data_IF_908811854840
#
_entry.id   IF_908811854840
#
_cell.length_a   1.000
_cell.length_b   1.000
_cell.length_c   1.000
_cell.angle_alpha   90.00
_cell.angle_beta   90.00
_cell.angle_gamma   90.00
#
_symmetry.space_group_name_H-M   'P 1'
#
loop_
_entity.id
_entity.type
_entity.pdbx_description
1 polymer ?
#
# COMPACT_ATOMS: atom_id res chain seq x y z
N UNK A 1 -35.56 -3.26 -5.76
CA UNK A 1 -34.41 -2.53 -5.89
C UNK A 1 -33.61 -2.26 -5.03
N UNK A 2 -33.88 -1.58 -3.73
CA UNK A 2 -32.81 -1.44 -3.23
C UNK A 2 -32.34 -3.58 -2.66
N UNK A 3 -32.56 -4.05 -2.63
CA UNK A 3 -31.93 -5.67 -2.22
C UNK A 3 -30.23 -5.63 -2.88
N UNK A 4 -30.74 -4.90 -4.30
CA UNK A 4 -29.66 -5.38 -5.84
C UNK A 4 -29.01 -4.43 -5.48
N UNK A 5 -29.10 -3.05 -4.87
CA UNK A 5 -28.28 -2.40 -4.85
C UNK A 5 -27.57 -2.01 -3.84
N UNK A 6 -27.62 -2.57 -2.88
CA UNK A 6 -27.25 -3.36 -1.08
C UNK A 6 -26.04 -4.09 -1.40
N UNK A 7 -26.89 -5.24 -2.02
CA UNK A 7 -25.94 -6.73 -2.81
C UNK A 7 -24.47 -5.88 -3.18
N UNK A 8 -25.30 -5.19 -4.54
CA UNK A 8 -23.86 -5.05 -5.34
C UNK A 8 -22.72 -3.99 -4.39
N UNK A 9 -23.41 -2.97 -4.01
CA UNK A 9 -22.63 -1.90 -2.48
C UNK A 9 -21.62 -2.92 -1.58
N UNK A 10 -22.31 -4.08 -1.09
CA UNK A 10 -21.61 -4.63 0.01
C UNK A 10 -20.05 -5.45 -1.00
N UNK A 11 -20.54 -5.68 -1.56
CA UNK A 11 -19.19 -6.23 -3.00
C UNK A 11 -18.29 -5.31 -3.18
N UNK A 12 -18.97 -4.46 -3.41
CA UNK A 12 -17.66 -3.18 -3.85
C UNK A 12 -16.77 -2.64 -2.40
N UNK A 13 -17.73 -3.06 -1.27
CA UNK A 13 -17.35 -2.06 0.06
C UNK A 13 -16.36 -3.83 0.45
N UNK A 14 -16.28 -4.79 0.14
CA UNK A 14 -15.78 -5.97 0.56
C UNK A 14 -14.22 -5.54 0.41
N UNK A 15 -14.57 -5.34 -1.23
CA UNK A 15 -13.05 -5.21 -2.21
C UNK A 15 -12.35 -3.84 -1.76
N UNK A 16 -13.29 -2.97 -1.38
CA UNK A 16 -12.41 -1.28 -1.20
C UNK A 16 -11.70 -1.89 0.26
N UNK A 17 -12.85 -2.35 1.20
CA UNK A 17 -11.95 -2.52 2.63
C UNK A 17 -10.38 -3.67 2.33
N UNK A 18 -10.52 -4.77 1.71
CA UNK A 18 -9.48 -5.31 1.56
C UNK A 18 -8.01 -4.81 0.61
N UNK A 19 -8.58 -3.88 0.08
CA UNK A 19 -7.53 -2.71 -0.15
C UNK A 19 -6.88 -1.73 0.46
N UNK A 20 -7.80 -1.55 1.48
CA UNK A 20 -7.46 -0.59 2.51
C UNK A 20 -6.56 -1.28 3.47
N UNK A 21 -6.62 -2.71 3.62
CA UNK A 21 -5.90 -3.63 4.39
C UNK A 21 -4.58 -3.81 4.22
N UNK A 22 -4.23 -3.41 2.79
CA UNK A 22 -3.16 -3.48 2.06
C UNK A 22 -2.36 -2.33 2.17
N UNK A 23 -3.16 -1.08 2.14
CA UNK A 23 -2.54 -0.04 2.47
C UNK A 23 -1.81 0.51 4.07
N UNK A 24 -3.13 -0.09 4.95
CA UNK A 24 -2.38 0.11 6.31
C UNK A 24 -1.67 -0.71 6.33
N UNK A 25 -1.25 -2.06 5.64
CA UNK A 25 -0.08 -2.90 5.66
C UNK A 25 1.31 -2.60 5.42
N UNK A 26 1.03 -1.26 4.28
CA UNK A 26 2.34 -0.97 3.31
C UNK A 26 2.73 0.37 4.60
N UNK A 27 1.51 1.06 4.93
CA UNK A 27 2.15 2.54 6.04
C UNK A 27 2.77 1.19 7.20
N UNK A 28 2.81 0.08 7.81
CA UNK A 28 3.54 -0.19 8.71
C UNK A 28 5.01 -0.82 8.13
N UNK A 29 5.00 -1.50 7.21
CA UNK A 29 6.26 -1.81 6.58
C UNK A 29 7.28 -0.65 6.28
N UNK A 30 6.34 0.23 5.52
CA UNK A 30 7.38 1.54 5.54
C UNK A 30 7.81 2.11 6.74
N UNK A 31 6.99 2.73 7.86
CA UNK A 31 7.72 2.80 9.47
C UNK A 31 8.46 2.07 9.55
N UNK A 32 8.52 0.86 9.50
CA UNK A 32 9.22 -0.13 10.09
C UNK A 32 10.43 -0.06 9.26
N UNK A 33 10.62 -0.39 7.84
CA UNK A 33 11.59 0.40 7.05
C UNK A 33 12.22 1.04 7.55
N UNK A 34 11.74 2.14 7.51
CA UNK A 34 12.51 3.69 7.75
C UNK A 34 13.57 3.96 8.93
N UNK A 35 12.70 3.27 10.15
CA UNK A 35 13.32 3.16 11.42
C UNK A 35 14.96 1.95 11.17
N UNK A 36 14.94 1.18 9.82
CA UNK A 36 15.73 0.22 10.05
C UNK A 36 16.84 1.03 9.18
N UNK A 37 16.73 2.13 8.36
CA UNK A 37 17.64 2.81 7.36
C UNK A 37 18.51 3.52 8.35
N UNK A 38 20.46 3.67 7.59
CA UNK A 38 21.56 4.57 7.57
C UNK A 38 21.28 5.41 7.29
N UNK A 39 20.55 5.47 5.70
CA UNK A 39 20.85 6.35 4.76
C UNK A 39 19.92 7.16 4.63
N UNK A 40 20.28 8.93 5.38
CA UNK A 40 19.47 9.93 5.59
C UNK A 40 18.37 10.06 4.35
N UNK A 41 18.57 10.09 2.98
CA UNK A 41 18.41 10.54 1.71
C UNK A 41 16.85 9.17 1.77
N UNK A 42 16.85 8.04 2.14
CA UNK A 42 16.65 7.05 1.95
C UNK A 42 14.97 6.86 2.67
N UNK A 43 15.80 7.47 4.41
CA UNK A 43 14.46 7.32 5.13
C UNK A 43 13.70 8.84 4.53
N UNK A 44 14.00 9.93 4.15
CA UNK A 44 13.20 10.87 3.70
C UNK A 44 12.56 10.24 2.65
N UNK A 45 12.79 9.84 1.70
CA UNK A 45 11.57 9.21 0.71
C UNK A 45 11.00 7.97 1.12
N UNK A 46 11.28 6.98 2.15
CA UNK A 46 10.36 5.94 2.48
C UNK A 46 9.42 6.82 3.62
N UNK A 47 9.40 8.26 4.30
CA UNK A 47 8.66 8.61 5.58
C UNK A 47 7.90 9.72 4.31
N UNK A 48 8.18 10.38 3.24
CA UNK A 48 6.93 10.60 2.20
C UNK A 48 6.19 9.70 1.26
N UNK A 49 7.24 8.56 1.04
CA UNK A 49 6.03 7.59 0.36
C UNK A 49 4.81 6.52 1.51
N UNK A 50 5.26 6.66 2.91
CA UNK A 50 4.31 6.38 3.82
C UNK A 50 3.49 7.24 4.18
N UNK A 51 3.25 8.51 3.47
CA UNK A 51 2.36 9.67 3.61
C UNK A 51 1.14 9.26 2.83
N UNK A 52 1.96 8.86 1.48
CA UNK A 52 1.29 8.55 0.29
C UNK A 52 0.26 8.01 0.55
N UNK A 53 0.92 6.62 0.84
CA UNK A 53 -0.29 5.17 1.43
C UNK A 53 -0.89 6.27 2.69
N UNK A 54 -0.72 6.75 3.72
CA UNK A 54 -1.70 7.17 4.13
C UNK A 54 -2.63 8.01 3.46
N UNK A 55 -2.92 8.83 2.78
CA UNK A 55 -3.59 9.44 1.66
C UNK A 55 -4.43 8.12 1.05
N UNK A 56 -3.77 7.39 0.50
CA UNK A 56 -4.40 6.54 -0.08
C UNK A 56 -5.58 5.57 0.62
N UNK A 57 -4.94 5.09 1.96
CA UNK A 57 -5.87 4.49 3.17
C UNK A 57 -6.83 5.70 3.06
N UNK A 58 -6.93 6.79 3.32
CA UNK A 58 -7.92 7.85 3.44
C UNK A 58 -8.95 7.89 2.72
N UNK A 59 -8.40 7.81 1.26
CA UNK A 59 -8.99 8.27 0.01
C UNK A 59 -9.94 6.49 -0.02
N UNK A 60 -9.70 5.38 0.19
CA UNK A 60 -10.24 4.41 0.13
C UNK A 60 -11.45 4.69 1.33
N UNK A 61 -11.15 4.95 2.65
CA UNK A 61 -11.83 5.02 3.25
C UNK A 61 -12.68 5.45 3.60
N UNK A 62 -12.94 6.71 2.97
CA UNK A 62 -13.57 7.95 2.34
C UNK A 62 -14.84 6.93 1.51
N UNK A 63 -14.37 6.61 0.38
CA UNK A 63 -14.80 5.78 -0.39
C UNK A 63 -15.66 4.30 0.25
N UNK A 64 -15.18 3.46 1.21
CA UNK A 64 -16.43 2.55 1.87
C UNK A 64 -17.37 3.72 2.57
N UNK A 65 -17.44 4.76 3.23
CA UNK A 65 -18.12 5.35 3.79
C UNK A 65 -19.30 6.13 2.87
N UNK A 66 -18.91 6.60 1.75
CA UNK A 66 -19.58 6.83 0.86
C UNK A 66 -20.57 5.59 -0.05
N UNK A 67 -20.30 4.77 -0.05
CA UNK A 67 -20.82 3.29 -0.09
C UNK A 67 -21.74 3.17 1.03
N UNK A 68 -21.76 3.73 1.59
CA UNK A 68 -22.40 3.26 3.20
C UNK A 68 -22.14 2.11 3.88
N UNK A 69 -21.01 2.06 3.58
CA UNK A 69 -20.09 0.78 4.66
C UNK A 69 -19.25 1.48 5.41
N UNK A 70 -18.58 0.53 6.22
CA UNK A 70 -17.66 1.10 7.71
C UNK A 70 -16.24 0.27 7.21
N UNK A 71 -15.48 1.65 7.01
CA UNK A 71 -13.96 1.22 6.98
C UNK A 71 -13.23 0.55 7.98
N UNK A 72 -12.33 -0.20 7.27
CA UNK A 72 -11.78 -1.48 8.69
C UNK A 72 -10.64 0.05 9.10
N UNK A 73 -10.01 -0.39 10.36
CA UNK A 73 -8.98 0.82 10.75
C UNK A 73 -7.72 0.00 10.94
N UNK A 74 -7.85 -1.54 10.98
CA UNK A 74 -5.96 -1.80 11.29
C UNK A 74 -6.49 -3.03 9.87
N UNK A 75 -5.75 -4.02 10.49
CA UNK A 75 -5.22 -5.33 9.30
C UNK A 75 -5.99 -6.53 9.80
N UNK A 76 -6.78 -6.21 11.16
CA UNK A 76 -7.25 -7.55 11.71
C UNK A 76 -6.45 -8.47 12.42
N UNK A 77 -5.09 -8.47 12.07
CA UNK A 77 -3.63 -9.32 12.34
C UNK A 77 -2.78 -8.58 12.63
N UNK A 78 -2.81 -7.12 13.43
CA UNK A 78 -1.94 -6.33 13.52
C UNK A 78 -0.55 -6.93 14.64
N UNK A 79 -1.14 -8.46 15.09
CA UNK A 79 0.12 -9.04 15.62
C UNK A 79 1.06 -9.75 14.65
N UNK A 80 0.13 -10.71 14.27
CA UNK A 80 0.41 -11.17 12.90
C UNK A 80 1.94 -10.65 12.18
N UNK A 81 0.87 -9.11 11.65
CA UNK A 81 1.50 -8.41 10.72
C UNK A 81 2.98 -7.95 11.43
N UNK A 82 2.86 -7.46 12.92
CA UNK A 82 3.85 -7.30 13.15
C UNK A 82 5.74 -8.33 13.48
N UNK A 83 4.83 -9.58 13.87
CA UNK A 83 5.39 -10.58 13.50
C UNK A 83 6.16 -11.02 11.83
N UNK A 84 5.48 -10.61 10.74
CA UNK A 84 5.98 -10.31 9.51
C UNK A 84 6.80 -9.39 9.07
N UNK A 85 6.31 -8.06 9.65
CA UNK A 85 7.48 -7.10 9.72
C UNK A 85 8.65 -7.30 10.10
N UNK A 86 8.83 -7.92 11.77
CA UNK A 86 9.87 -8.61 11.74
C UNK A 86 10.84 -8.84 11.22
N UNK A 87 10.04 -10.14 10.02
CA UNK A 87 11.06 -10.55 8.78
C UNK A 87 11.91 -9.98 8.14
N UNK A 88 11.73 -8.29 7.80
CA UNK A 88 12.19 -7.65 7.01
C UNK A 88 13.84 -7.89 7.16
N UNK A 89 14.84 -8.27 6.50
CA UNK A 89 15.84 -8.92 7.07
C UNK A 89 16.95 -7.75 7.09
N UNK A 90 17.31 -6.62 7.93
CA UNK A 90 17.96 -5.70 8.52
C UNK A 90 18.99 -6.42 8.16
N UNK A 91 20.02 -7.49 8.25
CA UNK A 91 21.18 -8.09 9.10
C UNK A 91 21.65 -8.14 6.84
N UNK A 92 21.02 -8.24 5.73
CA UNK A 92 21.09 -7.93 4.55
C UNK A 92 21.74 -6.28 4.16
N UNK A 93 21.37 -5.48 4.70
CA UNK A 93 21.43 -4.19 4.75
C UNK A 93 21.03 -3.54 4.07
N UNK A 94 20.92 -2.14 3.87
CA UNK A 94 19.97 -1.05 2.71
C UNK A 94 19.09 -1.46 1.67
N UNK A 95 20.34 -1.93 0.88
CA UNK A 95 19.91 -2.25 -0.63
C UNK A 95 18.81 -3.73 -0.29
N UNK A 96 18.92 -4.14 0.47
CA UNK A 96 18.22 -5.64 0.65
C UNK A 96 16.76 -5.04 0.87
N UNK A 97 16.90 -3.88 2.11
CA UNK A 97 15.69 -3.53 2.70
C UNK A 97 14.84 -2.84 1.52
N UNK A 98 15.54 -1.80 0.50
CA UNK A 98 14.68 -1.50 -0.50
C UNK A 98 14.63 -2.31 -1.65
N UNK A 99 14.91 -3.47 -1.69
CA UNK A 99 14.23 -4.49 -2.45
C UNK A 99 12.94 -5.23 -1.99
N UNK A 100 13.04 -5.44 -0.74
CA UNK A 100 11.65 -5.94 -0.05
C UNK A 100 10.84 -5.26 -0.14
N UNK A 101 11.01 -3.55 -0.20
CA UNK A 101 10.23 -2.59 -0.22
C UNK A 101 9.49 -2.90 -1.53
N UNK A 102 9.99 -2.42 -2.43
CA UNK A 102 9.65 -2.70 -4.02
C UNK A 102 9.24 -3.72 -4.64
N UNK A 103 9.36 -5.36 -3.63
CA UNK A 103 8.29 -6.37 -4.01
C UNK A 103 7.05 -6.34 -3.43
N UNK A 104 6.77 -5.87 -2.27
CA UNK A 104 5.63 -5.31 -1.60
C UNK A 104 4.74 -4.45 -2.10
N UNK A 105 5.44 -3.19 -2.96
CA UNK A 105 4.76 -1.81 -3.61
C UNK A 105 4.29 -2.82 -4.75
N UNK A 106 5.22 -3.37 -5.56
CA UNK A 106 5.09 -3.82 -6.75
C UNK A 106 3.53 -5.21 -6.77
N UNK A 107 3.59 -6.02 -5.39
CA UNK A 107 2.46 -6.64 -5.03
C UNK A 107 1.10 -5.70 -4.68
N UNK A 108 1.53 -4.80 -3.93
CA UNK A 108 0.43 -3.64 -4.30
C UNK A 108 0.04 -3.56 -4.93
N UNK A 109 0.37 -2.87 -6.01
CA UNK A 109 -0.12 -2.75 -7.20
C UNK A 109 -0.47 -3.53 -8.17
N UNK A 110 -0.33 -4.80 -8.26
CA UNK A 110 -0.81 -5.83 -9.00
C UNK A 110 -2.28 -6.35 -8.19
N UNK A 111 -2.16 -6.32 -6.73
CA UNK A 111 -3.48 -6.59 -6.13
C UNK A 111 -4.61 -5.47 -6.16
N UNK A 112 -4.20 -4.04 -7.20
CA UNK A 112 -5.20 -3.24 -7.49
C UNK A 112 -5.77 -3.24 -8.85
N UNK A 113 -4.79 -3.68 -9.42
CA UNK A 113 -4.93 -4.69 -10.83
C UNK A 113 -6.00 -5.42 -10.56
N UNK A 114 -5.92 -6.32 -10.16
CA UNK A 114 -6.62 -7.68 -10.18
C UNK A 114 -7.82 -7.57 -9.77
N UNK A 115 -7.86 -6.50 -8.66
CA UNK A 115 -9.45 -6.29 -8.53
C UNK A 115 -10.19 -5.13 -9.11
N UNK A 116 -9.73 -4.70 -9.92
CA UNK A 116 -9.92 -3.10 -10.22
C UNK A 116 -11.65 -3.12 -10.79
N UNK A 117 -11.75 -4.56 -11.84
CA UNK A 117 -12.82 -5.14 -12.26
C UNK A 117 -14.04 -5.02 -11.69
N UNK A 118 -13.95 -5.28 -10.28
CA UNK A 118 -14.57 -5.92 -9.72
C UNK A 118 -15.54 -4.41 -8.84
N UNK A 119 -14.86 -3.50 -9.09
CA UNK A 119 -15.50 -2.11 -8.09
C UNK A 119 -16.12 -1.00 -9.44
N UNK A 120 -17.34 -0.28 -8.77
CA UNK A 120 -17.88 0.44 -9.40
C UNK A 120 -17.15 1.76 -10.38
N UNK A 121 -17.29 2.11 -11.40
CA UNK A 121 -16.71 3.18 -11.65
C UNK A 121 -15.95 4.43 -11.52
N UNK A 122 -16.91 5.00 -10.26
CA UNK A 122 -16.20 5.87 -9.29
C UNK A 122 -15.08 6.01 -8.31
N UNK A 123 -15.42 4.47 -7.87
CA UNK A 123 -13.79 3.00 -7.07
C UNK A 123 -12.74 3.01 -7.55
N UNK A 124 -12.81 2.86 -9.53
CA UNK A 124 -11.76 2.14 -10.54
C UNK A 124 -11.06 3.53 -10.72
N UNK A 125 -11.53 4.90 -10.91
CA UNK A 125 -11.15 6.38 -11.15
C UNK A 125 -10.65 6.65 -9.70
N UNK A 126 -10.81 6.28 -8.51
CA UNK A 126 -9.87 6.83 -7.36
C UNK A 126 -8.84 5.02 -7.11
N UNK A 127 -9.20 4.28 -7.83
CA UNK A 127 -7.88 2.92 -7.71
C UNK A 127 -6.80 3.65 -8.62
N UNK A 128 -7.49 4.57 -9.84
CA UNK A 128 -6.45 4.12 -11.21
C UNK A 128 -5.68 5.33 -10.46
N UNK A 129 -5.77 6.19 -10.21
CA UNK A 129 -4.91 7.50 -9.27
C UNK A 129 -3.74 6.97 -8.05
N UNK A 130 -4.35 6.28 -7.49
CA UNK A 130 -3.75 5.42 -6.11
C UNK A 130 -2.56 4.49 -7.25
N UNK A 131 -2.97 3.73 -8.42
CA UNK A 131 -1.87 2.71 -8.70
C UNK A 131 -0.88 3.78 -9.83
N UNK A 132 -1.36 4.88 -10.24
CA UNK A 132 -0.43 5.89 -10.89
C UNK A 132 0.90 6.57 -9.72
N UNK A 133 0.05 6.78 -8.54
CA UNK A 133 1.19 6.93 -7.37
C UNK A 133 1.96 5.99 -7.28
N UNK A 134 1.93 4.64 -7.09
CA UNK A 134 2.41 3.37 -6.65
C UNK A 134 3.44 3.22 -7.85
N UNK A 135 3.66 3.52 -9.02
CA UNK A 135 4.36 3.61 -10.30
C UNK A 135 5.16 4.11 -9.71
N UNK A 136 5.23 5.43 -9.36
CA UNK A 136 5.98 6.51 -9.42
C UNK A 136 7.11 6.01 -8.08
N UNK A 137 6.43 5.68 -7.20
CA UNK A 137 7.07 4.55 -5.73
C UNK A 137 7.85 3.54 -6.83
N UNK A 138 7.55 2.89 -7.34
CA UNK A 138 8.16 1.85 -7.87
C UNK A 138 9.68 2.30 -9.10
N UNK A 139 9.03 3.25 -10.00
CA UNK A 139 10.41 3.85 -10.64
C UNK A 139 11.52 4.52 -9.63
N UNK A 140 10.87 5.15 -8.54
CA UNK A 140 12.35 5.65 -7.58
C UNK A 140 12.82 4.84 -7.16
N UNK A 141 12.19 3.56 -6.25
CA UNK A 141 12.95 2.54 -6.02
C UNK A 141 14.02 1.94 -6.65
N UNK A 142 13.41 1.73 -8.32
CA UNK A 142 14.54 1.09 -9.05
C UNK A 142 15.51 1.77 -9.47
N UNK A 143 15.24 3.34 -9.11
CA UNK A 143 16.63 4.33 -10.09
C UNK A 143 17.40 4.45 -8.60
N UNK A 144 16.95 4.13 -7.33
CA UNK A 144 18.21 4.31 -5.82
C UNK A 144 18.40 3.29 -6.39
N UNK A 145 17.82 1.48 -6.09
CA UNK A 145 18.37 0.31 -6.21
C UNK A 145 20.17 0.49 -7.05
N UNK A 146 19.36 0.93 -8.72
CA UNK A 146 20.56 1.24 -9.38
C UNK A 146 21.83 2.04 -9.17
N UNK A 147 21.23 3.17 -8.41
CA UNK A 147 22.27 4.06 -8.30
C UNK A 147 23.31 3.29 -7.22
N UNK A 148 22.96 2.61 -6.00
CA UNK A 148 23.07 1.99 -5.26
C UNK A 148 24.42 1.13 -5.73
N UNK A 149 23.54 0.27 -6.54
CA UNK A 149 24.68 -0.88 -7.21
C UNK A 149 25.85 0.00 -7.80
N UNK A 150 25.93 1.15 -8.89
CA UNK A 150 26.99 2.07 -9.19
C UNK A 150 28.08 2.50 -8.43
N UNK A 151 27.44 2.73 -6.89
CA UNK A 151 28.04 3.20 -6.06
C UNK A 151 29.38 1.90 -5.07
N UNK A 152 29.43 0.69 -5.93
CA UNK A 152 29.71 -0.10 -5.45
C UNK A 152 30.82 -0.84 -6.16
#
# INVERSE_FOLDING_TARGET
MGRLLVASNQHHIDTLNELLKGELMAIDIYRETENMQGDEQVMVMLEQFAKDHEEHARILADRVRDLGGTPVTSTGMAGAMAGMSSKINALRGPSHLLQQVYDGEDKGVHAYEDRIDELDPQSQDLVNEIMSVDHDHLKVFKERMETEKSER
#
